data_IF_124082727819
#
_entry.id   IF_124082727819
#
_cell.length_a   1.000
_cell.length_b   1.000
_cell.length_c   1.000
_cell.angle_alpha   90.00
_cell.angle_beta   90.00
_cell.angle_gamma   90.00
#
_symmetry.space_group_name_H-M   'P 1'
#
loop_
_entity.id
_entity.type
_entity.pdbx_description
1 polymer ?
#
# COMPACT_ATOMS: atom_id res chain seq x y z
N UNK A 1 -14.90 11.19 -5.98
CA UNK A 1 -14.92 10.07 -5.14
C UNK A 1 -13.77 10.26 -4.30
N UNK A 2 -14.04 11.20 -2.96
CA UNK A 2 -15.02 11.20 -1.87
C UNK A 2 -15.50 10.11 -1.19
N UNK A 3 -14.59 8.83 -1.23
CA UNK A 3 -14.27 7.55 -0.43
C UNK A 3 -14.10 7.11 0.87
N UNK A 4 -13.36 8.10 1.39
CA UNK A 4 -12.77 7.90 2.88
C UNK A 4 -12.15 9.41 3.12
N UNK A 5 -13.26 10.22 3.64
CA UNK A 5 -12.68 11.42 4.63
C UNK A 5 -12.19 11.22 5.70
N UNK A 6 -12.64 10.06 6.87
CA UNK A 6 -12.16 9.63 7.69
C UNK A 6 -10.63 9.41 7.86
N UNK A 7 -10.00 8.84 6.56
CA UNK A 7 -8.62 8.59 6.61
C UNK A 7 -7.58 10.43 6.64
N UNK A 8 -8.23 10.57 5.86
CA UNK A 8 -7.81 12.57 6.07
C UNK A 8 -7.26 13.05 7.46
N UNK A 9 -8.88 12.96 8.13
CA UNK A 9 -8.77 13.23 9.54
C UNK A 9 -7.86 12.35 10.46
N UNK A 10 -7.80 11.45 10.71
CA UNK A 10 -6.80 10.37 11.15
C UNK A 10 -5.50 10.66 10.92
N UNK A 11 -4.93 11.13 9.71
CA UNK A 11 -3.75 11.48 9.58
C UNK A 11 -3.20 12.80 10.21
N UNK A 12 -4.38 13.50 10.45
CA UNK A 12 -3.92 14.86 11.35
C UNK A 12 -2.98 15.59 10.41
N UNK A 13 -1.81 15.72 10.74
CA UNK A 13 -0.41 16.80 10.01
C UNK A 13 -0.10 15.86 8.86
N UNK A 14 -0.27 14.79 8.67
CA UNK A 14 0.71 13.71 7.81
C UNK A 14 -0.78 13.99 6.24
N UNK A 15 -1.83 14.44 6.74
CA UNK A 15 -3.49 14.00 5.59
C UNK A 15 -2.93 14.77 4.31
N UNK A 16 -2.05 15.94 4.12
CA UNK A 16 -1.68 16.32 2.92
C UNK A 16 -0.34 15.66 2.16
N UNK A 17 0.38 14.68 2.48
CA UNK A 17 1.45 13.92 2.32
C UNK A 17 0.99 13.20 1.39
N UNK A 18 2.11 12.89 0.28
CA UNK A 18 2.05 11.85 -0.63
C UNK A 18 2.59 10.49 -0.56
N UNK A 19 2.18 9.73 -0.40
CA UNK A 19 2.31 7.94 -0.05
C UNK A 19 2.59 7.30 -1.17
N UNK A 20 3.65 6.79 -1.79
CA UNK A 20 4.11 6.01 -2.54
C UNK A 20 4.32 4.06 -2.01
N UNK A 21 3.81 3.36 -2.77
CA UNK A 21 4.13 1.85 -2.14
C UNK A 21 4.64 1.27 -3.87
N UNK A 22 5.70 0.63 -4.09
CA UNK A 22 6.43 -0.15 -4.95
C UNK A 22 6.62 -1.59 -4.91
N UNK A 23 6.04 -1.82 -5.03
CA UNK A 23 5.80 -3.55 -5.25
C UNK A 23 7.05 -4.06 -6.07
N UNK A 24 8.03 -5.10 -5.75
CA UNK A 24 8.98 -5.08 -6.18
C UNK A 24 8.52 -6.76 -7.28
N UNK A 25 7.58 -6.94 -7.05
CA UNK A 25 7.28 -8.34 -7.82
C UNK A 25 5.92 -7.73 -8.42
N UNK A 26 5.36 -6.64 -9.00
CA UNK A 26 4.58 -6.19 -9.92
C UNK A 26 4.71 -5.20 -10.47
N UNK A 27 4.42 -4.65 -12.24
CA UNK A 27 5.09 -3.90 -12.99
C UNK A 27 3.81 -2.65 -12.51
N UNK A 28 3.47 -2.10 -11.30
CA UNK A 28 3.14 -1.05 -11.25
C UNK A 28 3.18 -0.62 -9.42
N UNK A 29 3.29 0.68 -9.46
CA UNK A 29 3.18 1.31 -8.02
C UNK A 29 1.66 1.96 -7.48
N UNK A 30 2.07 2.44 -6.32
CA UNK A 30 0.44 2.67 -5.98
C UNK A 30 0.80 3.99 -5.40
N UNK A 31 -0.11 4.84 -5.66
CA UNK A 31 -0.19 6.32 -4.82
C UNK A 31 -1.36 6.81 -3.83
N UNK A 32 -0.81 6.91 -2.73
CA UNK A 32 -2.03 7.36 -1.81
C UNK A 32 -2.02 9.07 -1.41
N UNK A 33 -2.89 9.76 -2.12
CA UNK A 33 -3.21 10.74 -1.14
C UNK A 33 -4.77 11.34 -0.60
N UNK A 34 -4.23 10.91 0.64
CA UNK A 34 -5.34 11.01 2.16
C UNK A 34 -6.27 12.52 1.63
N UNK A 35 -5.63 13.40 1.33
CA UNK A 35 -6.67 14.75 1.20
C UNK A 35 -7.26 14.80 -0.07
N UNK A 36 -6.83 14.35 -1.25
CA UNK A 36 -7.74 14.00 -2.13
C UNK A 36 -8.72 12.72 -2.13
N UNK A 37 -8.67 12.01 -1.01
CA UNK A 37 -8.95 10.72 -0.80
C UNK A 37 -8.93 9.71 -2.03
N UNK A 38 -7.86 10.04 -2.80
CA UNK A 38 -7.06 9.07 -3.98
C UNK A 38 -6.05 8.09 -3.57
N UNK A 39 -6.57 6.78 -4.45
CA UNK A 39 -5.59 6.13 -4.52
C UNK A 39 -5.67 5.67 -5.76
N UNK A 40 -3.96 5.67 -6.22
CA UNK A 40 -3.98 5.38 -7.56
C UNK A 40 -3.16 4.34 -8.14
N UNK A 41 -3.33 3.51 -9.11
CA UNK A 41 -2.04 2.28 -9.74
C UNK A 41 -1.61 3.31 -10.68
N UNK A 42 -0.16 3.38 -10.73
CA UNK A 42 0.65 4.17 -11.45
C UNK A 42 1.76 3.08 -12.15
N UNK A 43 2.30 3.22 -13.44
CA UNK A 43 3.29 2.72 -13.77
C UNK A 43 4.36 2.50 -13.00
N UNK A 44 4.79 3.60 -12.89
CA UNK A 44 5.98 4.19 -11.39
C UNK A 44 5.73 5.22 -10.98
N UNK A 45 6.53 5.56 -9.81
CA UNK A 45 6.03 6.20 -8.75
C UNK A 45 6.74 7.64 -8.71
N UNK A 46 5.89 8.50 -8.73
CA UNK A 46 6.58 9.98 -8.94
C UNK A 46 7.77 10.37 -8.48
N UNK A 47 8.75 11.41 -8.64
CA UNK A 47 9.60 11.68 -8.27
C UNK A 47 9.23 12.75 -6.42
N UNK A 48 8.17 12.92 -6.34
CA UNK A 48 7.40 13.95 -5.67
C UNK A 48 6.74 12.98 -4.75
N UNK A 49 7.26 12.21 -3.57
CA UNK A 49 6.78 11.71 -2.72
C UNK A 49 7.10 12.22 -1.12
N UNK A 50 6.70 12.15 -0.17
CA UNK A 50 6.66 12.71 1.17
C UNK A 50 7.49 11.11 1.73
N UNK A 51 6.83 10.07 1.70
CA UNK A 51 7.24 8.77 2.34
C UNK A 51 7.02 7.57 1.59
N UNK A 52 7.84 7.07 1.03
CA UNK A 52 7.36 5.53 0.33
C UNK A 52 8.03 4.30 0.93
N UNK A 53 7.05 3.19 0.60
CA UNK A 53 7.78 1.91 0.94
C UNK A 53 7.89 0.59 -0.47
N UNK A 54 8.82 0.21 -0.07
CA UNK A 54 9.22 -0.37 -1.36
C UNK A 54 9.28 -2.29 -0.67
N UNK A 55 8.85 -3.45 -2.05
CA UNK A 55 8.87 -4.51 -1.18
C UNK A 55 8.31 -5.46 -1.93
N UNK A 56 7.51 -7.03 -1.61
CA UNK A 56 6.99 -7.71 -2.18
C UNK A 56 5.36 -7.59 -1.92
N UNK A 57 4.24 -7.15 -2.76
CA UNK A 57 3.03 -6.67 -2.11
C UNK A 57 2.73 -7.21 -1.10
N UNK A 58 2.55 -8.71 -1.21
CA UNK A 58 1.69 -8.84 0.30
C UNK A 58 2.50 -8.43 1.41
N UNK A 59 3.81 -7.93 1.78
CA UNK A 59 4.44 -7.78 2.58
C UNK A 59 3.78 -6.27 2.55
N UNK A 60 3.45 -5.28 1.51
CA UNK A 60 3.32 -4.02 2.18
C UNK A 60 1.60 -3.81 2.44
N UNK A 61 0.91 -4.84 1.75
CA UNK A 61 -0.33 -4.95 1.88
C UNK A 61 -0.81 -5.47 3.94
N UNK A 62 0.14 -6.39 3.62
CA UNK A 62 0.24 -7.11 5.01
C UNK A 62 0.80 -5.28 6.39
N UNK A 63 2.00 -4.15 5.53
CA UNK A 63 2.20 -3.58 6.45
C UNK A 63 1.14 -2.46 6.23
N UNK A 64 -0.02 -2.81 5.44
CA UNK A 64 -0.76 -1.26 5.75
C UNK A 64 -2.11 -1.84 6.51
N UNK A 65 -2.86 -2.63 6.41
CA UNK A 65 -3.72 -3.74 6.89
C UNK A 65 -3.86 -3.96 8.44
N UNK A 66 -3.08 -3.26 8.52
CA UNK A 66 -2.97 -3.32 10.42
C UNK A 66 -2.74 -5.19 11.18
N UNK A 67 -2.80 -6.34 9.94
CA UNK A 67 -2.04 -7.07 10.57
C UNK A 67 -1.12 -7.76 10.83
N UNK A 68 -0.19 -6.85 10.64
CA UNK A 68 1.26 -7.26 11.27
C UNK A 68 1.24 -6.14 12.65
N UNK A 69 1.54 -6.97 13.70
CA UNK A 69 1.37 -6.76 15.01
C UNK A 69 2.98 -6.11 14.91
N UNK A 70 3.32 -5.09 16.14
CA UNK A 70 4.61 -4.35 15.26
C UNK A 70 5.75 -5.18 16.38
N UNK A 71 5.86 -6.42 16.33
CA UNK A 71 6.75 -6.82 16.80
C UNK A 71 7.39 -8.06 15.46
N UNK A 72 6.46 -7.33 14.29
CA UNK A 72 6.68 -8.20 12.83
C UNK A 72 6.87 -7.07 12.06
N UNK A 73 7.96 -6.15 12.41
CA UNK A 73 8.75 -5.21 12.10
C UNK A 73 10.38 -6.11 11.32
N UNK A 74 9.74 -7.78 11.63
CA UNK A 74 10.68 -8.52 11.15
C UNK A 74 10.19 -9.14 9.81
N UNK A 75 9.56 -8.19 9.23
CA UNK A 75 9.79 -8.44 7.62
C UNK A 75 10.52 -7.07 7.49
N UNK A 76 11.70 -6.53 8.33
CA UNK A 76 12.63 -5.66 7.83
C UNK A 76 13.07 -5.72 6.57
N UNK A 77 13.77 -7.20 6.34
CA UNK A 77 14.63 -7.09 5.21
C UNK A 77 14.07 -7.42 4.20
N UNK A 78 12.69 -6.77 3.77
CA UNK A 78 11.94 -7.22 2.74
C UNK A 78 11.10 -6.01 2.28
N UNK A 79 10.76 -4.95 3.19
CA UNK A 79 10.41 -3.90 2.92
C UNK A 79 11.17 -2.66 3.23
N UNK A 80 11.86 -2.09 2.27
CA UNK A 80 12.75 -0.61 2.65
C UNK A 80 11.39 0.20 2.70
N UNK A 81 11.70 1.21 3.66
CA UNK A 81 10.68 2.48 3.95
C UNK A 81 11.99 3.70 3.43
N UNK A 82 11.47 4.85 2.64
CA UNK A 82 12.05 5.90 2.55
C UNK A 82 11.67 7.22 2.59
N UNK A 83 11.74 8.36 2.58
CA UNK A 83 11.23 9.73 3.65
C UNK A 83 10.78 9.43 4.68
N UNK A 84 9.31 9.81 5.37
CA UNK A 84 9.05 10.24 6.66
C UNK A 84 8.41 8.86 6.93
N UNK A 85 9.25 8.23 7.78
CA UNK A 85 9.09 6.51 8.47
C UNK A 85 7.49 6.93 9.50
N UNK A 86 7.55 8.18 10.04
CA UNK A 86 6.40 8.37 11.32
C UNK A 86 5.09 8.79 10.31
N UNK A 87 5.08 9.09 9.00
CA UNK A 87 4.02 9.49 7.63
C UNK A 87 3.53 7.97 7.87
N UNK A 88 4.55 7.28 7.27
CA UNK A 88 3.71 5.50 6.90
C UNK A 88 2.99 4.95 8.12
N UNK A 89 3.74 5.00 9.42
CA UNK A 89 3.08 4.32 10.55
C UNK A 89 1.63 5.16 10.50
N UNK A 90 1.47 6.39 10.58
CA UNK A 90 0.21 7.22 10.61
C UNK A 90 -0.97 6.51 9.42
N UNK A 91 -0.38 6.65 8.76
CA UNK A 91 -1.40 5.98 7.40
C UNK A 91 -1.54 4.45 7.47
N UNK A 92 -0.51 3.60 8.13
CA UNK A 92 -1.23 2.43 8.55
C UNK A 92 -1.81 2.57 9.49
N UNK A 93 -2.32 3.13 10.88
CA UNK A 93 -3.03 3.19 11.40
C UNK A 93 -4.26 3.78 10.98
N UNK A 94 -4.17 4.79 10.18
CA UNK A 94 -4.79 5.37 9.57
C UNK A 94 -5.99 4.85 9.26
N UNK A 95 -5.51 3.62 8.03
CA UNK A 95 -6.16 2.86 6.88
C UNK A 95 -6.96 1.50 8.30
N UNK A 96 -6.20 1.04 8.49
CA UNK A 96 -6.38 0.10 10.25
C UNK A 96 -7.88 0.21 10.58
N UNK A 97 -7.84 1.63 10.99
CA UNK A 97 -8.63 2.38 12.01
C UNK A 97 -9.78 2.72 11.42
N UNK A 98 -9.71 2.44 9.83
CA UNK A 98 -10.77 2.87 8.72
C UNK A 98 -11.70 1.65 8.36
N UNK A 99 -10.74 0.44 8.67
CA UNK A 99 -10.91 -0.71 7.85
C UNK A 99 -10.96 -0.55 6.23
N UNK A 100 -10.20 -0.13 6.06
CA UNK A 100 -10.41 0.19 4.31
C UNK A 100 -9.67 -1.28 4.07
N UNK A 101 -10.16 -1.61 3.07
CA UNK A 101 -10.23 -3.07 1.96
C UNK A 101 -9.50 -2.47 1.18
N UNK A 102 -8.12 -2.26 0.88
CA UNK A 102 -7.09 -1.74 0.11
C UNK A 102 -6.78 -2.53 -1.15
N UNK A 103 -6.41 -4.37 -0.79
CA UNK A 103 -7.18 -4.57 -1.88
C UNK A 103 -8.38 -4.22 -3.20
N UNK A 104 -9.35 -3.94 -2.31
CA UNK A 104 -10.44 -3.44 -3.15
C UNK A 104 -10.73 -2.66 -3.55
N UNK A 105 -9.95 -1.43 -2.66
CA UNK A 105 -9.81 0.24 -3.14
C UNK A 105 -8.77 0.08 -4.61
N UNK A 106 -7.57 -0.60 -4.12
CA UNK A 106 -6.51 -0.93 -5.86
C UNK A 106 -7.45 -1.60 -6.67
N UNK A 107 -8.02 -2.71 -6.60
CA UNK A 107 -8.71 -3.23 -7.75
C UNK A 107 -9.35 -1.64 -8.65
N UNK A 108 -10.90 -1.18 -7.68
CA UNK A 108 -11.59 0.08 -8.20
C UNK A 108 -10.71 1.05 -8.43
N UNK A 109 -9.55 1.09 -8.21
CA UNK A 109 -8.91 2.72 -8.76
C UNK A 109 -7.96 2.20 -9.70
N UNK A 110 -7.60 0.70 -9.95
CA UNK A 110 -6.75 0.04 -11.35
C UNK A 110 -7.22 0.61 -12.49
N UNK A 111 -8.41 1.28 -13.04
CA UNK A 111 -9.12 1.92 -14.38
C UNK A 111 -8.09 1.24 -15.88
N UNK A 112 -7.62 1.64 -16.56
CA UNK A 112 -7.13 0.81 -18.13
C UNK A 112 -6.40 -0.30 -17.24
N UNK A 113 -5.40 -0.28 -15.94
CA UNK A 113 -4.37 -1.38 -15.63
C UNK A 113 -5.66 -2.16 -14.84
N UNK A 114 -6.58 -2.08 -14.59
CA UNK A 114 -7.70 -3.51 -14.44
C UNK A 114 -6.75 -4.64 -14.95
N UNK A 115 -6.81 -4.94 -16.04
CA UNK A 115 -6.53 -6.29 -16.98
C UNK A 115 -4.77 -6.51 -16.04
N UNK A 116 -4.36 -5.74 -16.04
CA UNK A 116 -2.58 -5.81 -15.92
C UNK A 116 -2.52 -6.70 -13.89
N UNK A 117 -3.50 -5.59 -13.20
CA UNK A 117 -3.89 -5.78 -11.96
C UNK A 117 -4.10 -7.18 -11.31
N UNK A 118 -5.11 -7.78 -12.43
CA UNK A 118 -5.34 -9.14 -12.24
C UNK A 118 -4.73 -10.36 -12.37
N UNK A 119 -3.66 -10.16 -13.52
CA UNK A 119 -2.91 -10.68 -14.01
C UNK A 119 -1.30 -10.90 -12.72
N UNK A 120 -1.41 -9.63 -12.09
CA UNK A 120 -0.55 -9.52 -10.94
C UNK A 120 -0.69 -9.72 -9.73
N UNK A 121 -2.32 -10.25 -9.45
CA UNK A 121 -2.60 -10.80 -8.01
C UNK A 121 -2.47 -12.11 -8.47
N UNK A 122 -2.76 -12.56 -9.67
CA UNK A 122 -2.60 -14.17 -9.91
C UNK A 122 -1.19 -14.49 -9.75
N UNK A 123 -0.01 -13.82 -10.23
CA UNK A 123 1.23 -14.11 -10.06
C UNK A 123 1.79 -13.87 -8.39
N UNK A 124 1.32 -12.95 -8.02
CA UNK A 124 1.18 -13.01 -6.71
C UNK A 124 0.66 -14.14 -5.68
N UNK A 125 -0.55 -14.55 -6.25
CA UNK A 125 -0.84 -15.60 -5.47
C UNK A 125 -0.36 -17.22 -6.10
N UNK A 126 0.11 -17.06 -7.09
CA UNK A 126 1.56 -18.48 -7.01
C UNK A 126 2.43 -18.15 -5.97
N UNK A 127 3.10 -17.09 -6.02
CA UNK A 127 4.35 -16.97 -5.45
C UNK A 127 3.95 -16.89 -4.00
N UNK A 128 2.68 -16.89 -3.54
CA UNK A 128 2.43 -17.08 -1.94
C UNK A 128 2.14 -18.84 -1.53
N UNK A 129 1.15 -19.07 -2.73
CA UNK A 129 0.87 -20.66 -2.15
C UNK A 129 2.43 -21.83 -2.36
N UNK A 130 3.11 -21.20 -3.58
CA UNK A 130 4.25 -21.79 -3.53
C UNK A 130 5.06 -21.73 -2.51
N UNK A 131 4.84 -20.15 -1.58
CA UNK A 131 6.14 -20.14 -0.33
C UNK A 131 5.02 -21.15 0.77
N UNK A 132 3.73 -20.91 0.87
CA UNK A 132 3.19 -21.54 2.22
C UNK A 132 2.93 -23.05 2.00
N UNK A 133 3.48 -23.53 0.84
CA UNK A 133 3.88 -25.00 0.58
C UNK A 133 4.98 -25.62 1.25
N UNK A 134 5.60 -24.59 2.18
CA UNK A 134 7.00 -25.03 3.26
C UNK A 134 6.78 -24.73 4.06
N UNK A 135 5.71 -24.40 4.72
CA UNK A 135 5.70 -24.58 6.22
C UNK A 135 4.53 -26.06 6.62
#
# INVERSE_FOLDING_TARGET
MRRHPELADRLGDHRAKTFGFDPVDLPFAFVIRPEAGAIEAVRRLPAALDAAASGPFFALLALLEGRVDGDALFFSREIEVSGDMEAILALRNALDDCGIDLPTELAASSGPLGPLMKAACERVRARVLERGAWN
#
